data_IF_873106218024
#
_entry.id   IF_873106218024
#
_cell.length_a   1.000
_cell.length_b   1.000
_cell.length_c   1.000
_cell.angle_alpha   90.00
_cell.angle_beta   90.00
_cell.angle_gamma   90.00
#
_symmetry.space_group_name_H-M   'P 1'
#
loop_
_entity.id
_entity.type
_entity.pdbx_description
1 polymer ?
#
# COMPACT_ATOMS: atom_id res chain seq x y z
N UNK A 1 54.96 17.91 34.25
CA UNK A 1 53.59 17.90 34.41
C UNK A 1 53.08 17.82 33.08
N UNK A 2 52.21 16.74 32.82
CA UNK A 2 51.42 16.30 31.82
C UNK A 2 50.13 17.02 31.78
N UNK A 3 49.93 17.23 30.54
CA UNK A 3 48.80 16.65 30.03
C UNK A 3 48.33 16.90 28.49
N UNK A 4 48.47 15.49 28.33
CA UNK A 4 47.61 15.14 26.68
C UNK A 4 46.79 15.39 26.53
N UNK A 5 46.37 15.83 25.31
CA UNK A 5 45.34 16.11 24.32
C UNK A 5 44.49 15.49 23.74
N UNK A 6 43.72 14.56 24.45
CA UNK A 6 43.02 13.48 24.02
C UNK A 6 41.95 13.82 23.20
N UNK A 7 41.52 12.88 21.97
CA UNK A 7 40.95 13.06 20.80
C UNK A 7 39.03 13.59 21.44
N UNK A 8 38.53 14.62 20.85
CA UNK A 8 37.30 14.55 21.63
C UNK A 8 36.00 13.48 20.63
N UNK A 9 35.68 12.37 21.79
CA UNK A 9 34.75 11.54 21.92
C UNK A 9 33.55 11.14 21.06
N UNK A 10 33.73 10.47 19.64
CA UNK A 10 32.80 10.04 19.20
C UNK A 10 31.68 9.50 19.91
N UNK A 11 31.16 10.69 20.78
CA UNK A 11 29.83 10.19 21.19
C UNK A 11 28.38 9.34 20.28
N UNK A 12 27.97 8.48 20.37
CA UNK A 12 26.86 7.51 19.36
C UNK A 12 25.58 8.94 20.32
N UNK A 13 25.13 9.82 19.22
CA UNK A 13 23.96 10.22 19.29
C UNK A 13 22.98 9.39 19.63
N UNK A 14 21.92 9.37 20.99
CA UNK A 14 21.22 8.94 20.92
C UNK A 14 19.90 8.56 20.32
N UNK A 15 19.94 7.83 19.10
CA UNK A 15 18.54 7.67 18.30
C UNK A 15 17.21 8.21 19.29
N UNK A 16 16.82 9.82 19.55
CA UNK A 16 16.00 10.57 20.24
C UNK A 16 14.70 9.38 19.99
N UNK A 17 14.24 8.78 20.38
CA UNK A 17 12.44 8.01 20.39
C UNK A 17 11.86 9.19 20.62
N UNK A 18 11.87 9.79 20.49
CA UNK A 18 10.66 11.44 21.08
C UNK A 18 10.81 12.08 19.38
N UNK A 19 11.41 11.79 18.14
CA UNK A 19 10.30 12.26 16.89
C UNK A 19 9.48 11.41 16.59
N UNK A 20 8.36 11.01 17.26
CA UNK A 20 7.36 10.28 16.82
C UNK A 20 6.54 11.14 15.68
N UNK A 21 6.77 10.47 14.77
CA UNK A 21 6.43 11.22 12.91
C UNK A 21 4.71 11.04 13.09
N UNK A 22 4.14 12.17 13.58
CA UNK A 22 3.33 12.42 13.96
C UNK A 22 2.04 12.27 12.63
N UNK A 23 2.86 12.11 11.62
CA UNK A 23 2.66 11.66 9.89
C UNK A 23 2.08 10.20 9.80
N UNK A 24 2.90 9.16 10.59
CA UNK A 24 2.52 8.02 10.78
C UNK A 24 1.80 7.24 12.14
N UNK A 25 0.93 8.32 12.97
CA UNK A 25 0.13 7.96 13.87
C UNK A 25 -1.59 8.32 13.71
N UNK A 26 -2.00 8.97 12.73
CA UNK A 26 -3.04 9.31 12.27
C UNK A 26 -3.26 10.18 10.45
N UNK A 27 -2.06 10.05 10.42
CA UNK A 27 -2.12 10.48 8.85
C UNK A 27 -1.87 9.52 7.84
N UNK A 28 -0.97 8.04 7.77
CA UNK A 28 -1.05 6.85 7.28
C UNK A 28 -1.66 6.22 6.80
N UNK A 29 -3.28 6.47 7.54
CA UNK A 29 -4.80 5.71 7.59
C UNK A 29 -5.12 5.72 6.28
N UNK A 30 -5.32 7.54 5.42
CA UNK A 30 -6.32 7.45 4.37
C UNK A 30 -5.70 6.93 2.80
N UNK A 31 -4.25 7.43 2.89
CA UNK A 31 -3.79 6.69 1.45
C UNK A 31 -3.40 5.81 1.43
N UNK A 32 -2.73 5.17 2.92
CA UNK A 32 -2.73 3.50 2.91
C UNK A 32 -4.24 2.84 2.99
N UNK A 33 -5.57 3.41 3.56
CA UNK A 33 -6.74 2.60 2.83
C UNK A 33 -6.84 2.78 1.38
N UNK A 34 -6.40 3.96 0.67
CA UNK A 34 -6.93 4.27 -0.38
C UNK A 34 -6.06 3.22 -1.45
N UNK A 35 -4.88 3.26 -1.24
CA UNK A 35 -4.00 2.22 -2.49
C UNK A 35 -4.76 0.55 -2.06
N UNK A 36 -4.97 0.40 -1.00
CA UNK A 36 -5.31 -0.53 0.13
C UNK A 36 -7.09 -1.08 -0.77
N UNK A 37 -7.64 -0.35 -0.72
CA UNK A 37 -8.86 0.08 -1.32
C UNK A 37 -8.78 -0.20 -2.97
N UNK A 38 -7.74 0.22 -3.67
CA UNK A 38 -8.65 0.37 -4.86
C UNK A 38 -7.14 -0.52 -5.62
N UNK A 39 -5.77 -0.42 -5.44
CA UNK A 39 -4.53 -0.83 -6.37
C UNK A 39 -4.11 -2.35 -5.95
N UNK A 40 -3.60 -2.32 -4.32
CA UNK A 40 -3.30 -3.65 -3.58
C UNK A 40 -3.48 -4.15 -4.24
N UNK A 41 -4.85 -4.81 -4.09
CA UNK A 41 -5.40 -6.61 -4.24
C UNK A 41 -4.81 -6.94 -5.71
N UNK A 42 -5.12 -5.78 -7.06
CA UNK A 42 -4.74 -6.48 -8.52
C UNK A 42 -3.07 -6.24 -8.50
N UNK A 43 -2.38 -5.45 -7.89
CA UNK A 43 -1.02 -5.66 -7.65
C UNK A 43 -0.25 -6.84 -7.35
N UNK A 44 -0.88 -7.26 -5.72
CA UNK A 44 -0.45 -8.59 -5.04
C UNK A 44 -0.96 -9.64 -6.26
N UNK A 45 -1.65 -9.64 -6.58
CA UNK A 45 -2.13 -11.21 -7.71
C UNK A 45 -1.18 -10.87 -8.41
N UNK A 46 -1.07 -9.72 -9.52
CA UNK A 46 0.35 -9.72 -10.54
C UNK A 46 1.28 -9.77 -10.36
N UNK A 47 1.80 -9.34 -9.30
CA UNK A 47 3.39 -9.98 -8.62
C UNK A 47 3.59 -10.99 -8.09
N UNK A 48 2.45 -11.77 -7.42
CA UNK A 48 2.68 -13.61 -7.93
C UNK A 48 2.73 -14.00 -8.91
N UNK A 49 2.20 -13.55 -10.21
CA UNK A 49 2.13 -14.17 -11.67
C UNK A 49 3.53 -13.99 -12.01
N UNK A 50 4.26 -12.89 -11.65
CA UNK A 50 5.62 -12.49 -12.15
C UNK A 50 6.54 -13.29 -11.75
N UNK A 51 5.83 -13.53 -10.58
CA UNK A 51 7.21 -14.44 -9.87
C UNK A 51 6.86 -15.91 -9.91
N UNK A 52 5.73 -16.44 -10.49
CA UNK A 52 5.88 -17.14 -11.04
C UNK A 52 6.10 -17.80 -12.12
N UNK A 53 6.27 -16.67 -13.41
CA UNK A 53 6.28 -17.39 -14.59
C UNK A 53 7.23 -16.72 -14.94
N UNK A 54 8.51 -16.08 -13.72
CA UNK A 54 9.19 -15.07 -14.33
C UNK A 54 9.29 -14.58 -16.10
N UNK A 55 8.64 -14.14 -16.66
CA UNK A 55 8.43 -13.79 -18.01
C UNK A 55 10.16 -12.75 -18.32
N UNK A 56 10.27 -12.54 -19.50
CA UNK A 56 11.54 -12.03 -20.39
C UNK A 56 11.14 -10.32 -19.48
N UNK A 57 10.30 -9.89 -19.68
CA UNK A 57 9.73 -8.63 -19.40
C UNK A 57 9.01 -8.87 -18.07
N UNK A 58 9.16 -8.70 -17.00
CA UNK A 58 8.52 -8.49 -15.90
C UNK A 58 7.56 -7.02 -15.26
N UNK A 59 8.04 -6.10 -16.24
CA UNK A 59 7.08 -4.85 -16.10
C UNK A 59 5.95 -4.84 -16.87
N UNK A 60 6.79 -5.07 -18.04
CA UNK A 60 5.78 -5.17 -19.05
C UNK A 60 4.17 -6.14 -18.73
N UNK A 61 4.50 -6.96 -18.74
CA UNK A 61 3.81 -8.15 -18.00
C UNK A 61 2.60 -8.01 -17.12
N UNK A 62 3.16 -6.96 -15.90
CA UNK A 62 2.66 -6.67 -15.18
C UNK A 62 1.74 -5.95 -15.58
N UNK A 63 1.72 -5.18 -16.16
CA UNK A 63 1.22 -3.55 -16.58
C UNK A 63 0.17 -4.38 -17.69
N UNK A 64 0.44 -5.58 -18.64
CA UNK A 64 -0.73 -5.71 -19.43
C UNK A 64 -2.16 -6.37 -18.59
N UNK A 65 -1.01 -7.01 -16.86
CA UNK A 65 -2.34 -7.61 -16.12
C UNK A 65 -3.16 -6.70 -15.66
N UNK A 66 -2.33 -5.27 -15.16
CA UNK A 66 -3.29 -4.62 -14.32
C UNK A 66 -4.48 -4.12 -14.99
N UNK A 67 -4.09 -3.98 -16.23
CA UNK A 67 -4.94 -2.93 -17.20
C UNK A 67 -5.86 -4.09 -17.93
N UNK A 68 -6.15 -5.55 -17.71
CA UNK A 68 -7.30 -6.28 -17.43
C UNK A 68 -7.65 -6.22 -16.77
N UNK A 69 -7.43 -6.28 -15.40
CA UNK A 69 -8.02 -5.86 -14.17
C UNK A 69 -8.71 -5.00 -14.05
N UNK A 70 -8.06 -4.20 -14.04
CA UNK A 70 -9.11 -2.73 -14.42
C UNK A 70 -10.33 -2.89 -15.31
N UNK A 71 -10.18 -3.26 -16.20
CA UNK A 71 -11.82 -3.88 -17.24
C UNK A 71 -13.07 -4.65 -16.74
N UNK A 72 -12.19 -5.98 -15.67
CA UNK A 72 -12.82 -6.99 -15.09
C UNK A 72 -13.67 -6.06 -14.17
N UNK A 73 -12.83 -5.34 -13.29
CA UNK A 73 -13.64 -4.44 -12.25
C UNK A 73 -14.72 -3.63 -12.63
N UNK A 74 -14.38 -3.15 -13.33
CA UNK A 74 -15.86 -2.19 -14.10
C UNK A 74 -16.96 -2.84 -14.13
N UNK A 75 -17.00 -4.37 -14.66
CA UNK A 75 -18.00 -5.14 -14.98
C UNK A 75 -19.13 -5.39 -13.43
N UNK A 76 -18.33 -5.76 -12.17
CA UNK A 76 -19.06 -6.26 -11.37
C UNK A 76 -20.22 -5.02 -10.48
N UNK A 77 -19.72 -3.80 -11.41
CA UNK A 77 -20.58 -2.12 -9.88
C UNK A 77 -22.35 -2.58 -10.59
N UNK A 78 -22.36 -3.14 -11.85
CA UNK A 78 -23.54 -3.11 -12.31
C UNK A 78 -25.29 -3.93 -11.86
N UNK A 79 -24.97 -4.93 -11.19
CA UNK A 79 -25.97 -5.70 -10.46
C UNK A 79 -26.35 -6.23 -9.64
N UNK A 80 -26.36 -4.81 -8.52
CA UNK A 80 -27.35 -5.09 -7.30
C UNK A 80 -27.91 -3.53 -6.91
N UNK A 81 -29.26 -3.53 -7.85
CA UNK A 81 -29.88 -2.50 -7.74
C UNK A 81 -31.39 -3.41 -7.37
N UNK A 82 -32.02 -4.49 -6.76
CA UNK A 82 -33.42 -4.33 -7.04
C UNK A 82 -34.06 -3.35 -5.74
N UNK A 83 -34.78 -2.80 -6.24
CA UNK A 83 -35.85 -2.33 -4.84
C UNK A 83 -37.04 -3.30 -4.20
N UNK A 84 -36.57 -3.90 -3.05
CA UNK A 84 -37.23 -4.36 -2.02
C UNK A 84 -38.75 -3.26 -1.91
N UNK A 85 -39.59 -3.37 -2.62
CA UNK A 85 -40.79 -2.78 -2.69
C UNK A 85 -41.82 -3.61 -1.33
N UNK A 86 -41.52 -3.82 -0.60
CA UNK A 86 -42.21 -4.25 0.74
C UNK A 86 -43.06 -2.87 1.51
N UNK A 87 -44.08 -2.64 1.10
CA UNK A 87 -44.74 -1.55 1.81
C UNK A 87 -46.42 -1.85 1.32
N UNK A 88 -47.26 -2.37 2.88
CA UNK A 88 -48.57 -2.46 3.28
C UNK A 88 -49.21 -3.11 3.41
N UNK A 89 -49.09 -4.15 3.94
CA UNK A 89 -50.63 -4.59 4.75
C UNK A 89 -51.62 -3.33 4.64
N UNK A 90 -52.82 -3.52 4.36
CA UNK A 90 -53.88 -2.93 5.10
C UNK A 90 -55.13 -3.45 4.69
#
# INVERSE_FOLDING_TARGET
MDSDQAPKQESPQPFNADRIDFAETIGGSHTRKYLNQHVTPALLEGMRLVAKNKPSDPLRYLGEYLIKASQDQSQHTHSGSQPNDSTSQN
#
